data_IF_479054021618
#
_entry.id   IF_479054021618
#
_cell.length_a   1.000
_cell.length_b   1.000
_cell.length_c   1.000
_cell.angle_alpha   90.00
_cell.angle_beta   90.00
_cell.angle_gamma   90.00
#
_symmetry.space_group_name_H-M   'P 1'
#
loop_
_entity.id
_entity.type
_entity.pdbx_description
1 polymer ?
#
# COMPACT_ATOMS: atom_id res chain seq x y z
N UNK A 1 19.05 -45.92 34.70
CA UNK A 1 18.62 -44.48 33.61
C UNK A 1 19.03 -44.90 32.59
N UNK A 2 17.80 -44.76 31.55
CA UNK A 2 18.14 -45.45 30.00
C UNK A 2 18.66 -43.90 29.35
N UNK A 3 19.49 -44.27 28.34
CA UNK A 3 19.85 -43.14 27.62
C UNK A 3 18.56 -42.56 26.55
N UNK A 4 18.41 -41.16 26.65
CA UNK A 4 17.20 -40.46 25.71
C UNK A 4 18.24 -40.21 24.63
N UNK A 5 18.09 -41.23 23.40
CA UNK A 5 18.08 -41.25 22.08
C UNK A 5 17.41 -40.27 21.64
N UNK A 6 18.02 -38.47 21.49
CA UNK A 6 17.06 -37.75 20.47
C UNK A 6 17.06 -38.40 18.96
N UNK A 7 15.66 -38.26 18.94
CA UNK A 7 15.74 -39.14 17.80
C UNK A 7 16.02 -37.72 16.15
N UNK A 8 17.17 -37.47 15.74
CA UNK A 8 17.46 -36.31 14.99
C UNK A 8 16.75 -36.71 13.83
N UNK A 9 15.40 -36.11 13.78
CA UNK A 9 14.78 -36.06 12.52
C UNK A 9 15.72 -35.27 11.46
N UNK A 10 15.55 -35.64 10.59
CA UNK A 10 15.78 -34.98 8.93
C UNK A 10 15.44 -33.44 8.69
N UNK A 11 16.75 -33.32 9.68
CA UNK A 11 16.90 -31.33 9.38
C UNK A 11 16.68 -31.41 7.79
N UNK A 12 14.99 -30.76 7.21
CA UNK A 12 15.12 -29.89 5.99
C UNK A 12 15.90 -29.05 6.17
N UNK A 13 16.81 -28.62 4.64
CA UNK A 13 17.20 -27.68 4.52
C UNK A 13 16.29 -26.44 4.58
N UNK A 14 17.39 -25.30 5.59
CA UNK A 14 16.42 -24.01 5.29
C UNK A 14 16.30 -23.66 3.79
N UNK A 15 16.18 -23.93 2.99
CA UNK A 15 15.71 -23.75 1.32
C UNK A 15 14.42 -24.58 1.02
N UNK A 16 14.62 -25.98 1.67
CA UNK A 16 13.25 -26.46 1.21
C UNK A 16 12.01 -25.69 2.20
N UNK A 17 12.26 -25.66 3.82
CA UNK A 17 11.45 -24.84 4.37
C UNK A 17 10.44 -23.36 3.72
N UNK A 18 11.63 -22.57 3.08
CA UNK A 18 11.59 -21.40 2.68
C UNK A 18 10.60 -21.60 1.00
N UNK A 19 11.17 -22.64 0.64
CA UNK A 19 10.23 -23.11 -0.91
C UNK A 19 8.69 -23.48 -0.63
N UNK A 20 8.90 -24.46 0.73
CA UNK A 20 7.57 -24.86 0.78
C UNK A 20 6.51 -23.50 1.52
N UNK A 21 7.12 -22.61 2.07
CA UNK A 21 6.26 -21.38 2.99
C UNK A 21 5.74 -20.52 1.24
N UNK A 22 6.36 -20.41 0.58
CA UNK A 22 6.45 -19.68 -0.74
C UNK A 22 5.61 -20.05 -1.90
N UNK A 23 5.65 -21.54 -1.60
CA UNK A 23 4.54 -22.61 -2.57
C UNK A 23 3.53 -22.49 -1.40
N UNK A 24 3.28 -22.52 -0.09
CA UNK A 24 1.67 -22.55 0.09
C UNK A 24 1.23 -21.15 -0.01
N UNK A 25 2.11 -20.64 0.11
CA UNK A 25 1.55 -18.96 0.38
C UNK A 25 1.06 -18.25 -1.23
N UNK A 26 1.74 -18.72 -2.26
CA UNK A 26 1.61 -18.36 -3.61
C UNK A 26 0.65 -18.91 -4.37
N UNK A 27 0.84 -20.47 -4.47
CA UNK A 27 0.14 -20.88 -5.06
C UNK A 27 -0.63 -22.33 -4.82
N UNK A 28 -1.15 -22.70 -3.18
CA UNK A 28 -2.51 -24.07 -2.76
C UNK A 28 -3.59 -23.27 -3.23
N UNK A 29 -3.93 -21.92 -2.73
CA UNK A 29 -5.61 -21.83 -2.41
C UNK A 29 -5.30 -20.02 -2.32
N UNK A 30 -6.36 -19.55 -3.35
CA UNK A 30 -6.40 -18.10 -3.45
C UNK A 30 -6.94 -17.56 -2.22
N UNK A 31 -7.62 -17.87 -1.37
CA UNK A 31 -8.02 -17.17 -0.29
C UNK A 31 -6.56 -17.39 1.33
N UNK A 32 -6.02 -18.05 0.54
CA UNK A 32 -4.39 -17.84 1.35
C UNK A 32 -3.88 -17.05 0.90
N UNK A 33 -3.27 -16.60 -0.44
CA UNK A 33 -2.77 -15.73 -0.84
C UNK A 33 -3.66 -14.15 -0.72
N UNK A 34 -4.90 -14.33 -0.33
CA UNK A 34 -5.37 -13.38 -0.42
C UNK A 34 -5.46 -12.52 1.32
N UNK A 35 -5.77 -13.85 2.05
CA UNK A 35 -5.26 -13.62 3.36
C UNK A 35 -4.01 -13.02 4.14
N UNK A 36 -3.08 -13.54 3.27
CA UNK A 36 -1.58 -12.96 3.75
C UNK A 36 -1.03 -11.64 2.68
N UNK A 37 -1.54 -11.75 1.78
CA UNK A 37 -0.72 -10.47 1.00
C UNK A 37 -2.26 -9.43 0.60
N UNK A 38 -3.21 -9.81 1.04
CA UNK A 38 -4.20 -8.50 0.24
C UNK A 38 -4.57 -8.55 -0.93
N UNK A 39 -3.89 -9.99 -1.82
CA UNK A 39 -4.45 -9.87 -3.45
C UNK A 39 -4.61 -11.40 -3.77
N UNK A 40 -5.27 -11.33 -4.85
CA UNK A 40 -5.91 -12.54 -5.16
C UNK A 40 -4.51 -13.03 -5.92
N UNK A 41 -3.88 -14.22 -6.31
CA UNK A 41 -3.49 -14.70 -6.89
C UNK A 41 -3.19 -14.36 -8.09
N UNK A 42 -4.29 -14.53 -9.12
CA UNK A 42 -3.66 -13.48 -10.62
C UNK A 42 -3.25 -12.33 -10.22
N UNK A 43 -4.08 -11.52 -8.88
CA UNK A 43 -3.24 -9.84 -9.15
C UNK A 43 -2.05 -9.64 -8.74
N UNK A 44 -1.60 -10.55 -8.03
CA UNK A 44 -0.21 -10.66 -7.47
C UNK A 44 0.74 -10.79 -8.48
N UNK A 45 0.09 -11.98 -9.18
CA UNK A 45 1.27 -12.06 -10.45
C UNK A 45 0.82 -11.11 -11.50
N UNK A 46 0.04 -10.55 -11.81
CA UNK A 46 -0.08 -9.63 -12.92
C UNK A 46 1.10 -8.02 -11.96
N UNK A 47 0.09 -7.81 -10.72
CA UNK A 47 1.59 -7.18 -9.69
C UNK A 47 3.44 -6.93 -10.21
N UNK A 48 3.68 -8.68 -9.82
CA UNK A 48 4.77 -9.08 -10.29
C UNK A 48 5.50 -8.59 -11.74
N UNK A 49 4.62 -9.15 -12.43
CA UNK A 49 4.95 -8.50 -13.92
C UNK A 49 5.19 -7.11 -14.30
N UNK A 50 4.55 -6.79 -13.80
CA UNK A 50 4.42 -4.95 -13.96
C UNK A 50 5.77 -4.26 -12.94
N UNK A 51 5.88 -4.85 -12.42
CA UNK A 51 6.97 -4.56 -11.38
C UNK A 51 8.40 -5.06 -12.04
N UNK A 52 8.80 -6.29 -12.45
CA UNK A 52 9.51 -6.27 -13.17
C UNK A 52 9.69 -6.10 -14.69
N UNK A 53 8.84 -5.63 -15.56
CA UNK A 53 8.77 -4.66 -16.49
C UNK A 53 9.26 -3.12 -15.91
N UNK A 54 9.29 -2.80 -14.91
CA UNK A 54 9.51 -1.14 -14.22
C UNK A 54 11.40 -1.55 -14.16
N UNK A 55 11.88 -2.77 -14.00
CA UNK A 55 12.76 -3.09 -13.62
C UNK A 55 13.49 -3.18 -11.93
N UNK A 56 12.35 -4.26 -11.55
CA UNK A 56 12.51 -5.01 -10.28
C UNK A 56 13.17 -6.37 -10.50
N UNK A 57 13.88 -6.38 -10.12
CA UNK A 57 15.20 -7.99 -11.19
C UNK A 57 14.96 -8.83 -9.29
N UNK A 58 15.29 -9.80 -9.70
CA UNK A 58 15.35 -10.92 -8.93
C UNK A 58 17.00 -11.08 -8.96
N UNK A 59 17.72 -11.31 -7.25
CA UNK A 59 18.92 -11.89 -6.95
C UNK A 59 19.54 -12.98 -6.51
N UNK A 60 20.76 -13.18 -6.66
CA UNK A 60 21.03 -14.52 -7.03
C UNK A 60 20.06 -15.77 -5.44
N UNK A 61 20.01 -15.07 -4.35
CA UNK A 61 19.21 -15.95 -3.60
C UNK A 61 17.54 -15.44 -3.05
N UNK A 62 16.97 -14.32 -3.81
CA UNK A 62 15.81 -14.01 -4.15
C UNK A 62 15.07 -13.50 -5.29
N UNK A 63 14.03 -14.27 -5.72
CA UNK A 63 13.36 -13.75 -6.55
C UNK A 63 12.47 -12.63 -6.71
N UNK A 64 11.94 -12.43 -7.75
CA UNK A 64 11.22 -10.95 -7.90
C UNK A 64 9.42 -11.51 -6.96
N UNK A 65 9.23 -12.49 -6.95
CA UNK A 65 7.75 -13.14 -6.53
C UNK A 65 7.64 -12.57 -4.66
N UNK A 66 9.21 -13.73 -4.53
CA UNK A 66 9.59 -13.80 -2.58
C UNK A 66 10.15 -12.06 -2.76
N UNK A 67 10.52 -11.34 -2.80
CA UNK A 67 10.44 -10.15 -2.73
C UNK A 67 9.21 -9.40 -2.23
N UNK A 68 8.25 -9.39 -3.45
CA UNK A 68 6.64 -8.88 -3.36
C UNK A 68 6.07 -9.49 -2.43
N UNK A 69 6.27 -10.70 -2.12
CA UNK A 69 5.66 -11.46 -1.04
C UNK A 69 6.09 -10.69 0.64
N UNK A 70 7.40 -10.43 0.41
CA UNK A 70 7.98 -10.29 1.62
C UNK A 70 7.38 -8.89 2.41
N UNK A 71 7.03 -8.08 1.19
CA UNK A 71 6.64 -6.49 1.27
C UNK A 71 5.09 -6.45 1.52
N UNK A 72 4.40 -7.10 0.87
CA UNK A 72 3.29 -7.30 0.81
C UNK A 72 2.60 -8.12 2.14
N UNK A 73 3.02 -9.01 2.74
CA UNK A 73 3.44 -9.18 3.88
C UNK A 73 3.84 -8.33 5.41
N UNK A 74 4.94 -7.25 5.36
CA UNK A 74 4.96 -6.45 6.41
C UNK A 74 3.75 -5.74 6.02
N UNK A 75 3.23 -5.05 5.05
CA UNK A 75 2.18 -3.96 4.56
C UNK A 75 0.75 -4.56 5.39
N UNK A 76 0.56 -5.74 4.56
CA UNK A 76 -1.52 -6.66 4.68
C UNK A 76 -1.27 -6.84 6.59
N UNK A 77 -0.42 -6.72 7.16
CA UNK A 77 -0.36 -7.10 8.71
C UNK A 77 0.00 -6.25 9.60
N UNK A 78 0.80 -5.30 9.11
CA UNK A 78 1.76 -4.26 9.67
C UNK A 78 2.29 -5.25 10.70
N UNK A 79 3.02 -6.03 10.78
CA UNK A 79 4.00 -6.94 10.98
C UNK A 79 5.61 -6.61 11.10
N UNK A 80 6.32 -6.92 12.30
CA UNK A 80 7.70 -6.71 12.44
C UNK A 80 8.80 -7.20 11.64
N UNK A 81 9.56 -6.64 10.98
CA UNK A 81 10.40 -7.27 9.85
C UNK A 81 11.11 -8.66 10.48
N UNK A 82 11.61 -8.71 11.66
CA UNK A 82 11.55 -9.95 12.46
C UNK A 82 10.65 -11.08 12.33
N UNK A 83 9.71 -11.13 12.17
CA UNK A 83 8.66 -12.10 12.04
C UNK A 83 8.60 -12.88 10.72
N UNK A 84 9.07 -11.40 9.56
CA UNK A 84 9.17 -11.81 8.15
C UNK A 84 10.20 -12.70 7.63
N UNK A 85 11.23 -12.11 8.74
CA UNK A 85 12.63 -13.23 8.34
C UNK A 85 12.57 -14.82 8.84
N UNK A 86 12.04 -14.26 10.21
CA UNK A 86 11.45 -15.87 10.70
C UNK A 86 10.66 -17.36 9.33
N UNK A 87 9.71 -15.98 8.70
CA UNK A 87 8.73 -16.85 7.94
C UNK A 87 9.51 -17.17 6.47
N UNK A 88 10.24 -16.24 5.72
CA UNK A 88 10.95 -16.30 4.75
C UNK A 88 12.15 -16.96 4.94
N UNK A 89 12.90 -17.44 6.24
CA UNK A 89 13.90 -17.65 6.01
C UNK A 89 15.50 -17.00 5.91
N UNK A 90 15.30 -15.66 5.79
CA UNK A 90 16.04 -14.63 5.39
C UNK A 90 16.43 -13.95 6.98
N UNK A 91 17.73 -13.13 6.63
CA UNK A 91 18.05 -12.13 7.63
C UNK A 91 17.42 -10.64 7.46
N UNK A 92 17.26 -10.42 8.74
CA UNK A 92 16.10 -9.19 8.73
C UNK A 92 17.13 -7.84 8.00
N UNK A 93 18.30 -7.98 7.76
CA UNK A 93 18.80 -6.76 6.41
C UNK A 93 18.40 -7.06 5.07
N UNK A 94 17.88 -9.13 4.75
CA UNK A 94 17.58 -9.38 3.30
C UNK A 94 16.21 -8.64 3.38
N UNK A 95 15.56 -9.13 3.92
CA UNK A 95 13.91 -8.67 4.48
C UNK A 95 14.08 -7.24 4.20
N UNK A 96 14.67 -6.15 4.90
CA UNK A 96 14.48 -4.63 4.89
C UNK A 96 15.04 -4.32 3.58
N UNK A 97 16.13 -4.76 3.15
CA UNK A 97 16.94 -4.21 1.68
C UNK A 97 15.52 -4.50 0.24
N UNK A 98 14.89 -5.85 0.12
CA UNK A 98 13.53 -5.76 -0.38
C UNK A 98 12.67 -5.29 -0.12
N UNK A 99 12.56 -4.79 1.13
CA UNK A 99 11.30 -3.66 1.12
C UNK A 99 11.25 -2.49 0.97
N UNK A 100 12.34 -2.20 0.75
CA UNK A 100 12.55 -1.09 0.31
C UNK A 100 13.39 -0.80 -1.53
N UNK A 101 13.49 -2.04 -2.11
CA UNK A 101 13.67 -2.47 -3.25
C UNK A 101 12.05 -2.33 -3.83
N UNK A 102 11.49 -2.92 -3.23
CA UNK A 102 9.73 -2.79 -3.53
C UNK A 102 8.98 -1.79 -3.59
N UNK A 103 9.15 -0.82 -2.54
CA UNK A 103 9.20 0.06 -1.97
C UNK A 103 9.13 1.52 -2.85
N UNK A 104 10.06 1.11 -3.62
CA UNK A 104 10.86 2.33 -4.47
C UNK A 104 10.28 2.06 -5.81
N UNK A 105 10.00 0.60 -5.83
CA UNK A 105 9.40 0.28 -7.68
C UNK A 105 7.70 0.63 -7.41
N UNK A 106 7.35 0.27 -6.39
CA UNK A 106 5.85 0.50 -6.15
C UNK A 106 5.49 2.12 -6.75
N UNK A 107 6.88 3.05 -5.73
CA UNK A 107 6.49 4.47 -6.00
C UNK A 107 6.75 5.09 -7.75
N UNK A 108 7.41 4.12 -8.66
CA UNK A 108 7.96 4.43 -9.70
C UNK A 108 6.65 4.19 -10.64
N UNK A 109 5.86 3.23 -10.50
CA UNK A 109 4.42 3.09 -11.02
C UNK A 109 3.41 4.18 -10.94
N UNK A 110 3.56 4.52 -9.73
CA UNK A 110 2.79 5.23 -8.89
C UNK A 110 1.95 6.66 -9.90
N UNK A 111 2.86 7.16 -10.74
CA UNK A 111 2.10 7.97 -11.91
C UNK A 111 1.43 7.46 -12.78
N UNK A 112 1.40 6.21 -13.11
CA UNK A 112 0.99 5.29 -14.35
C UNK A 112 -0.41 5.19 -14.25
N UNK A 113 -0.94 4.84 -12.53
CA UNK A 113 -1.73 3.90 -12.13
C UNK A 113 -3.07 5.51 -11.36
N UNK A 114 -1.87 6.22 -10.54
CA UNK A 114 -2.60 7.53 -10.02
C UNK A 114 -3.02 8.67 -10.89
N UNK A 115 -3.91 8.29 -11.72
CA UNK A 115 -3.76 10.01 -12.28
C UNK A 115 -5.33 10.78 -12.00
N UNK A 116 -4.79 11.88 -12.21
CA UNK A 116 -5.82 12.92 -11.78
C UNK A 116 -7.04 12.80 -12.89
N UNK A 117 -8.20 12.88 -12.79
CA UNK A 117 -9.24 13.32 -13.90
C UNK A 117 -8.95 14.27 -14.59
N UNK A 118 -9.08 13.83 -15.83
CA UNK A 118 -8.52 15.30 -17.28
C UNK A 118 -10.02 15.47 -17.12
N UNK A 119 -9.89 16.66 -18.06
CA UNK A 119 -11.20 17.30 -18.63
C UNK A 119 -12.33 16.24 -19.61
N UNK A 120 -11.89 15.12 -19.61
CA UNK A 120 -12.59 14.38 -20.78
C UNK A 120 -12.47 12.98 -20.49
N UNK A 121 -12.63 12.97 -18.83
CA UNK A 121 -13.02 11.69 -17.82
C UNK A 121 -14.59 11.43 -17.27
N UNK A 122 -15.45 12.93 -17.92
CA UNK A 122 -16.63 12.79 -17.97
C UNK A 122 -17.39 11.82 -18.24
N UNK A 123 -17.11 10.78 -18.91
CA UNK A 123 -17.76 9.66 -19.20
C UNK A 123 -18.12 8.37 -18.38
N UNK A 124 -16.67 8.65 -16.74
CA UNK A 124 -17.16 7.87 -16.06
C UNK A 124 -18.38 8.45 -14.94
N UNK A 125 -18.14 10.06 -14.82
CA UNK A 125 -19.39 10.09 -13.84
C UNK A 125 -20.75 9.58 -14.64
N UNK A 126 -20.98 9.26 -15.62
CA UNK A 126 -22.41 9.04 -16.22
C UNK A 126 -22.66 7.80 -16.04
N UNK A 127 -22.11 6.61 -16.28
CA UNK A 127 -22.42 5.34 -15.97
C UNK A 127 -22.61 4.81 -14.69
N UNK A 128 -21.15 5.56 -13.45
CA UNK A 128 -22.18 5.28 -11.77
C UNK A 128 -22.98 5.97 -11.63
N UNK A 129 -23.35 7.23 -11.67
CA UNK A 129 -24.45 7.84 -11.48
C UNK A 129 -25.97 7.38 -12.17
N UNK A 130 -26.43 6.16 -12.32
CA UNK A 130 -27.25 5.49 -12.83
C UNK A 130 -28.15 5.02 -11.44
N UNK A 131 -27.70 5.31 -9.94
CA UNK A 131 -28.51 5.13 -8.83
C UNK A 131 -29.14 6.64 -8.70
N UNK A 132 -29.88 6.16 -7.66
CA UNK A 132 -31.21 7.10 -7.00
C UNK A 132 -30.63 8.66 -6.23
N UNK A 133 -29.00 8.61 -6.42
CA UNK A 133 -28.40 10.15 -5.69
C UNK A 133 -27.59 10.82 -6.42
N UNK A 134 -27.41 10.31 -7.99
CA UNK A 134 -26.93 11.09 -8.65
C UNK A 134 -27.06 12.19 -8.97
N UNK A 135 -28.42 12.71 -8.46
CA UNK A 135 -28.58 14.49 -8.79
C UNK A 135 -27.78 15.28 -7.25
N UNK A 136 -27.60 14.79 -6.46
CA UNK A 136 -26.81 15.28 -5.43
C UNK A 136 -25.07 15.19 -5.93
N UNK A 137 -24.59 14.95 -6.50
CA UNK A 137 -23.13 14.72 -6.70
C UNK A 137 -22.75 15.13 -9.07
N UNK A 138 -24.42 15.68 -9.31
CA UNK A 138 -23.71 16.34 -10.56
C UNK A 138 -22.58 17.09 -10.50
N UNK A 139 -21.80 16.61 -11.38
CA UNK A 139 -20.44 17.20 -11.95
C UNK A 139 -19.53 16.92 -10.99
N UNK A 140 -19.79 16.18 -9.94
CA UNK A 140 -18.74 15.68 -8.99
C UNK A 140 -17.55 14.86 -9.78
N UNK A 141 -16.41 14.94 -9.57
CA UNK A 141 -15.15 14.40 -10.27
C UNK A 141 -14.83 12.75 -9.09
N UNK A 142 -15.39 13.08 -7.91
CA UNK A 142 -14.90 11.92 -6.46
C UNK A 142 -14.99 12.89 -5.26
N UNK A 143 -14.33 11.90 -4.46
CA UNK A 143 -14.50 12.24 -3.06
C UNK A 143 -12.82 13.04 -2.44
N UNK A 144 -13.04 13.04 -1.86
CA UNK A 144 -11.44 13.59 -0.71
C UNK A 144 -12.05 14.00 0.24
N UNK A 145 -10.90 13.04 0.60
CA UNK A 145 -11.20 12.93 2.66
C UNK A 145 -9.81 12.93 3.05
N UNK A 146 -9.61 13.35 4.51
CA UNK A 146 -8.19 13.36 5.36
C UNK A 146 -8.48 11.74 6.26
N UNK A 147 -7.28 10.84 5.97
CA UNK A 147 -7.44 9.67 6.71
C UNK A 147 -5.76 9.61 8.03
N UNK A 148 -6.27 9.69 8.93
CA UNK A 148 -5.15 9.73 10.43
C UNK A 148 -4.28 8.19 10.14
N UNK A 149 -3.27 8.05 9.79
CA UNK A 149 -2.41 6.92 9.91
C UNK A 149 -1.61 7.18 11.20
N UNK A 150 -1.54 5.82 12.26
CA UNK A 150 -0.44 5.87 13.10
C UNK A 150 0.75 6.07 12.34
N UNK A 151 1.44 7.30 13.54
CA UNK A 151 2.96 7.45 12.98
C UNK A 151 3.70 7.44 13.82
N UNK A 152 5.16 6.88 13.63
CA UNK A 152 6.31 6.60 14.81
C UNK A 152 7.39 7.81 13.95
N UNK A 153 7.64 8.71 15.29
CA UNK A 153 7.98 9.90 15.39
C UNK A 153 8.93 10.50 16.45
N UNK A 154 9.83 10.89 16.75
CA UNK A 154 10.61 11.81 18.01
C UNK A 154 9.70 11.66 19.09
N UNK A 155 10.23 11.89 19.90
CA UNK A 155 9.38 12.82 21.21
C UNK A 155 8.88 13.78 21.14
N UNK A 156 9.82 14.49 20.66
CA UNK A 156 10.14 16.35 20.45
C UNK A 156 9.07 16.83 19.08
N UNK A 157 9.21 14.96 18.46
CA UNK A 157 7.81 15.65 17.47
C UNK A 157 6.47 15.49 17.51
N UNK A 158 6.50 14.29 18.75
CA UNK A 158 5.08 14.10 18.89
C UNK A 158 3.97 15.28 19.32
N UNK A 159 4.75 16.18 19.75
CA UNK A 159 3.13 17.18 19.94
C UNK A 159 2.28 17.65 18.60
N UNK A 160 3.72 17.83 17.53
CA UNK A 160 2.89 18.26 16.12
C UNK A 160 2.09 17.07 15.52
N UNK A 161 2.10 15.80 15.74
CA UNK A 161 1.90 14.49 15.25
C UNK A 161 0.32 13.70 16.14
N UNK A 162 0.28 14.68 17.10
CA UNK A 162 -0.90 14.44 17.70
C UNK A 162 -2.34 14.83 17.41
N UNK A 163 -3.39 13.97 17.11
CA UNK A 163 -4.45 13.93 16.60
C UNK A 163 -5.32 14.54 17.91
N UNK A 164 -6.56 15.40 17.85
CA UNK A 164 -7.18 16.10 18.50
C UNK A 164 -7.78 14.96 19.89
N UNK A 165 -7.87 13.37 18.97
CA UNK A 165 -8.07 12.16 20.12
C UNK A 165 -6.90 11.55 20.91
N UNK A 166 -5.68 12.27 21.37
CA UNK A 166 -4.64 12.39 22.00
C UNK A 166 -3.60 11.09 20.47
N UNK A 167 -3.99 10.39 19.87
CA UNK A 167 -3.46 9.35 19.25
C UNK A 167 -1.86 10.34 18.31
N UNK A 168 -0.78 9.54 18.16
CA UNK A 168 0.33 9.75 17.41
C UNK A 168 -0.55 9.21 15.91
N UNK A 169 -0.11 9.89 14.93
CA UNK A 169 -0.41 10.47 13.63
C UNK A 169 -0.12 11.04 12.63
N UNK A 170 0.05 10.66 11.17
CA UNK A 170 0.10 11.44 10.14
C UNK A 170 -1.66 11.81 9.88
N UNK A 171 -1.75 12.99 9.16
CA UNK A 171 -2.75 12.97 8.04
C UNK A 171 -2.66 12.65 6.95
N UNK A 172 -3.35 11.73 6.35
CA UNK A 172 -3.29 11.45 4.37
C UNK A 172 -4.66 11.82 4.14
N UNK A 173 -4.15 12.85 3.12
CA UNK A 173 -5.41 13.37 2.05
C UNK A 173 -5.06 12.13 0.85
N UNK A 174 -6.58 12.09 0.56
CA UNK A 174 -6.40 11.11 -0.42
C UNK A 174 -8.29 11.70 -1.16
N UNK A 175 -7.54 11.81 -2.77
CA UNK A 175 -8.97 11.75 -3.69
C UNK A 175 -9.07 10.74 -4.30
N UNK A 176 -10.41 10.05 -4.54
CA UNK A 176 -10.61 8.76 -5.17
C UNK A 176 -12.23 9.22 -6.43
N UNK A 177 -11.99 8.90 -6.89
CA UNK A 177 -12.90 8.42 -8.16
C UNK A 177 -13.91 7.84 -7.94
N UNK A 178 -15.06 7.79 -8.68
CA UNK A 178 -16.30 6.65 -8.35
C UNK A 178 -15.82 5.42 -9.07
N UNK A 179 -14.70 5.21 -10.08
CA UNK A 179 -14.22 3.32 -10.07
C UNK A 179 -13.61 3.18 -8.66
N UNK A 180 -13.86 3.68 -7.69
CA UNK A 180 -13.28 3.45 -6.28
C UNK A 180 -11.52 3.15 -6.57
N UNK A 181 -10.60 4.02 -7.08
CA UNK A 181 -9.07 4.40 -7.98
C UNK A 181 -9.22 5.39 -7.18
N UNK A 182 -7.57 5.78 -6.10
CA UNK A 182 -7.06 6.72 -5.74
C UNK A 182 -6.87 7.37 -6.75
N UNK A 183 -6.99 8.76 -7.14
CA UNK A 183 -6.34 9.81 -8.39
C UNK A 183 -5.32 10.78 -7.77
N UNK A 184 -4.85 10.62 -6.60
CA UNK A 184 -4.60 11.50 -5.53
C UNK A 184 -3.95 11.10 -3.75
N UNK A 185 -3.10 11.38 -3.89
CA UNK A 185 -2.37 11.08 -2.13
C UNK A 185 -1.48 12.02 -2.11
N UNK A 186 -1.54 12.69 -0.47
CA UNK A 186 -0.86 13.53 0.20
C UNK A 186 -0.44 13.01 1.20
N UNK A 187 0.44 12.56 1.98
CA UNK A 187 1.17 12.28 2.80
C UNK A 187 2.45 12.77 3.94
N UNK A 188 2.42 11.97 5.19
CA UNK A 188 3.23 13.11 5.64
C UNK A 188 3.07 14.21 6.49
N UNK A 189 2.18 14.83 6.18
CA UNK A 189 1.30 15.91 7.00
C UNK A 189 1.29 15.41 8.67
N UNK A 190 1.33 16.45 9.56
CA UNK A 190 1.40 16.37 10.87
C UNK A 190 -0.62 16.46 10.92
N UNK A 191 -0.26 14.76 12.31
CA UNK A 191 -1.91 14.40 12.60
C UNK A 191 -2.42 15.18 13.54
N UNK A 192 -1.92 16.70 13.90
CA UNK A 192 -2.54 17.99 14.61
C UNK A 192 -2.96 18.91 13.47
N UNK A 193 -2.85 18.58 11.85
CA UNK A 193 -2.97 19.44 10.90
C UNK A 193 -4.55 19.19 10.36
N UNK A 194 -5.21 20.59 10.22
CA UNK A 194 -6.42 20.20 9.90
C UNK A 194 -6.70 20.08 8.27
N UNK A 195 -8.14 19.61 7.95
CA UNK A 195 -7.77 18.85 6.68
C UNK A 195 -7.94 20.04 5.84
N UNK A 196 -8.33 21.61 6.22
CA UNK A 196 -8.34 22.80 4.93
C UNK A 196 -6.67 23.37 5.04
N UNK A 197 -6.07 23.14 5.78
CA UNK A 197 -4.84 23.18 5.81
C UNK A 197 -3.78 22.68 4.58
N UNK A 198 -4.11 20.51 5.04
CA UNK A 198 -3.78 19.58 3.81
C UNK A 198 -4.25 20.22 2.84
N UNK A 199 -5.25 20.43 2.55
CA UNK A 199 -6.29 20.52 1.18
C UNK A 199 -5.06 21.72 0.58
N UNK A 200 -5.02 22.78 1.55
CA UNK A 200 -4.15 24.35 0.75
C UNK A 200 -3.26 23.64 0.22
N UNK A 201 -2.08 22.62 1.03
CA UNK A 201 -0.55 22.47 0.43
C UNK A 201 -0.77 21.80 -0.22
N UNK A 202 -1.80 20.63 -0.50
CA UNK A 202 -2.33 19.86 -1.74
C UNK A 202 -2.43 20.51 -3.03
N UNK A 203 -3.01 21.79 -3.00
CA UNK A 203 -2.94 22.18 -4.58
C UNK A 203 -2.05 23.10 -4.46
N UNK A 204 -1.44 23.97 -3.83
CA UNK A 204 -0.42 25.17 -3.93
C UNK A 204 1.52 24.79 -3.56
N UNK A 205 1.36 23.74 -2.78
CA UNK A 205 2.75 23.58 -2.23
C UNK A 205 3.46 22.39 -2.25
N UNK A 206 2.84 21.05 -2.67
CA UNK A 206 2.70 19.82 -3.13
C UNK A 206 3.58 19.62 -4.16
N UNK A 207 4.78 18.78 -4.39
CA UNK A 207 5.37 18.77 -5.67
C UNK A 207 4.78 18.02 -6.80
N UNK A 208 3.78 17.03 -6.40
CA UNK A 208 2.58 17.12 -7.16
C UNK A 208 1.41 17.70 -6.91
N UNK A 209 0.91 18.49 -7.81
CA UNK A 209 -0.35 19.30 -6.78
C UNK A 209 -1.64 18.27 -7.04
N UNK A 210 -2.29 18.52 -6.34
CA UNK A 210 -4.12 18.08 -7.03
C UNK A 210 -4.63 19.62 -7.52
N UNK A 211 -4.86 19.23 -8.56
CA UNK A 211 -6.09 19.86 -9.69
C UNK A 211 -7.43 19.55 -9.02
N UNK A 212 -7.82 20.69 -9.29
CA UNK A 212 -9.09 21.20 -8.92
C UNK A 212 -9.83 21.36 -9.86
N UNK A 213 -10.73 20.49 -10.44
CA UNK A 213 -10.98 21.57 -12.10
C UNK A 213 -12.53 22.73 -12.00
N UNK A 214 -12.44 23.52 -12.46
CA UNK A 214 -13.48 24.75 -12.82
C UNK A 214 -14.86 23.62 -12.38
N UNK A 215 -15.34 24.25 -11.37
CA UNK A 215 -16.71 24.17 -11.17
C UNK A 215 -17.60 24.59 -11.97
N UNK A 216 -18.63 24.47 -12.22
CA UNK A 216 -19.92 25.24 -12.62
C UNK A 216 -20.45 25.61 -11.58
N UNK A 217 -20.93 27.31 -11.09
CA UNK A 217 -21.49 27.66 -10.01
C UNK A 217 -23.13 26.85 -9.53
N UNK A 218 -22.78 26.43 -8.50
CA UNK A 218 -24.03 25.90 -7.73
C UNK A 218 -24.71 27.22 -7.75
N UNK A 219 -25.59 26.97 -8.28
CA UNK A 219 -26.49 28.52 -8.07
C UNK A 219 -27.33 27.82 -6.86
N UNK A 220 -27.54 28.54 -5.42
CA UNK A 220 -28.39 28.67 -4.23
C UNK A 220 -29.81 29.36 -4.52
#
# INVERSE_FOLDING_TARGET
MRPCYAIREPRRSIDEVRHAFIHRLLLYDNRNTHNQLRLYQSTFFKLVEVLKNKGLRSTKNVDVEEQVAMFLYVIGHNVRLRVVAFYFSHSVSTVHRHFISVLRAIQRITGDYMKQPGSNDTLLQQSVTQRSFSHYFKDCVGAIDGSYIPAMVNIEDQPRYRTRNGRIAQNVMAAVGFDMKFTYVLAGWEGSARDPKVLKAAVRDAPTKLLIPAGNPIAF
#
